data_IF_122534175762
#
_entry.id   IF_122534175762
#
_cell.length_a   1.000
_cell.length_b   1.000
_cell.length_c   1.000
_cell.angle_alpha   90.00
_cell.angle_beta   90.00
_cell.angle_gamma   90.00
#
_symmetry.space_group_name_H-M   'P 1'
#
loop_
_entity.id
_entity.type
_entity.pdbx_description
1 polymer ?
#
# COMPACT_ATOMS: atom_id res chain seq x y z
N UNK A 1 -10.08 14.88 11.77
CA UNK A 1 -9.55 14.24 10.03
C UNK A 1 -9.56 12.85 10.40
N UNK A 2 -10.04 12.38 9.15
CA UNK A 2 -10.07 11.03 8.95
C UNK A 2 -8.46 10.25 8.92
N UNK A 3 -8.80 8.38 9.33
CA UNK A 3 -7.43 8.17 9.56
C UNK A 3 -6.78 8.24 8.01
N UNK A 4 -7.65 8.01 6.89
CA UNK A 4 -7.51 8.40 5.26
C UNK A 4 -7.01 9.46 4.88
N UNK A 5 -7.34 10.39 5.58
CA UNK A 5 -6.28 12.02 5.07
C UNK A 5 -5.15 11.77 6.15
N UNK A 6 -4.63 11.81 6.99
CA UNK A 6 -3.35 11.33 7.30
C UNK A 6 -2.39 10.45 6.74
N UNK A 7 -3.25 9.27 6.94
CA UNK A 7 -2.09 8.48 5.39
C UNK A 7 -1.66 8.65 4.51
N UNK A 8 -3.33 9.36 3.92
CA UNK A 8 -2.40 10.20 2.33
C UNK A 8 -1.45 11.39 2.42
N UNK A 9 -1.57 12.22 3.51
CA UNK A 9 -0.10 12.58 3.81
C UNK A 9 0.98 12.63 3.87
N UNK A 10 1.20 11.00 4.52
CA UNK A 10 2.08 10.77 5.01
C UNK A 10 2.88 9.98 3.56
N UNK A 11 2.37 9.44 2.52
CA UNK A 11 2.42 8.41 1.44
C UNK A 11 3.10 10.28 0.45
N UNK A 12 2.35 10.76 0.40
CA UNK A 12 2.69 12.22 -0.10
C UNK A 12 3.94 12.94 0.00
N UNK A 13 4.13 12.65 1.58
CA UNK A 13 5.24 13.50 2.21
C UNK A 13 6.69 12.43 1.80
N UNK A 14 6.54 11.12 1.06
CA UNK A 14 6.94 10.37 1.01
C UNK A 14 7.56 10.29 0.34
N UNK A 15 6.69 11.08 -1.07
CA UNK A 15 7.29 10.96 -2.11
C UNK A 15 5.82 10.45 -2.91
N UNK A 16 5.27 9.83 -2.94
CA UNK A 16 3.66 8.91 -3.95
C UNK A 16 3.22 9.92 -4.38
N UNK A 17 3.22 9.80 -5.49
CA UNK A 17 2.34 11.30 -5.93
C UNK A 17 1.44 10.71 -7.73
N UNK A 18 0.66 11.05 -7.89
CA UNK A 18 -0.30 10.51 -9.05
C UNK A 18 -0.44 9.28 -8.96
N UNK A 19 -0.43 8.05 -10.25
CA UNK A 19 -0.70 6.85 -9.87
C UNK A 19 -0.30 5.90 -8.63
N UNK A 20 0.59 6.11 -8.36
CA UNK A 20 1.49 5.48 -7.21
C UNK A 20 0.33 5.84 -5.92
N UNK A 21 0.30 7.08 -5.64
CA UNK A 21 -0.49 7.68 -4.42
C UNK A 21 -2.28 6.93 -4.79
N UNK A 22 -2.31 6.95 -5.97
CA UNK A 22 -4.20 6.45 -5.86
C UNK A 22 -4.00 4.70 -5.69
N UNK A 23 -2.97 4.33 -6.24
CA UNK A 23 -2.61 2.68 -5.81
C UNK A 23 -2.26 2.57 -4.44
N UNK A 24 -1.59 3.46 -4.17
CA UNK A 24 -1.51 3.19 -2.50
C UNK A 24 -2.81 3.12 -1.35
N UNK A 25 -3.26 4.23 -1.77
CA UNK A 25 -4.61 4.09 -1.24
C UNK A 25 -5.59 3.35 -1.70
N UNK A 26 -5.80 2.70 -2.62
CA UNK A 26 -6.45 1.77 -2.74
C UNK A 26 -6.37 0.49 -2.30
N UNK A 27 -4.85 0.34 -2.08
CA UNK A 27 -4.62 -0.70 -1.42
C UNK A 27 -4.54 -1.33 -0.17
N UNK A 28 -4.84 0.40 0.70
CA UNK A 28 -5.02 1.15 2.14
C UNK A 28 -6.62 0.30 2.18
N UNK A 29 -7.36 0.95 1.67
CA UNK A 29 -8.50 0.73 1.58
C UNK A 29 -9.33 -0.85 1.52
N UNK A 30 -8.60 -1.64 0.54
CA UNK A 30 -8.82 -2.77 0.16
C UNK A 30 -8.74 -3.94 1.50
N UNK A 31 -7.61 -3.32 2.26
CA UNK A 31 -6.80 -4.67 3.36
C UNK A 31 -7.51 -3.94 4.49
N UNK A 32 -8.28 -2.44 4.74
CA UNK A 32 -8.54 -1.96 6.03
C UNK A 32 -6.53 -1.71 6.52
N UNK A 33 -5.95 -1.33 6.05
CA UNK A 33 -5.03 -1.54 7.19
C UNK A 33 -3.92 -0.34 7.20
N UNK A 34 -4.18 0.75 7.98
CA UNK A 34 -3.26 1.77 8.16
C UNK A 34 -1.89 1.64 8.27
N UNK A 35 -1.45 0.08 8.81
CA UNK A 35 -0.61 0.10 9.08
C UNK A 35 0.45 -0.51 7.37
N UNK A 36 -0.20 -0.57 6.39
CA UNK A 36 0.45 -0.68 5.34
C UNK A 36 0.90 1.08 4.85
N UNK A 37 0.74 2.17 4.95
CA UNK A 37 1.26 3.22 5.36
C UNK A 37 2.47 3.46 5.42
N UNK A 38 2.42 2.78 7.00
CA UNK A 38 3.59 3.31 7.32
C UNK A 38 4.83 2.49 6.76
N UNK A 39 4.52 1.04 6.60
CA UNK A 39 5.06 0.19 5.36
C UNK A 39 6.26 1.01 4.11
N UNK A 40 5.35 1.30 3.60
CA UNK A 40 5.39 1.61 2.25
C UNK A 40 6.42 3.15 2.68
N UNK A 41 5.63 3.75 3.28
CA UNK A 41 6.71 5.21 4.00
C UNK A 41 8.13 4.77 4.06
N UNK A 42 8.41 3.61 5.06
CA UNK A 42 9.42 3.00 5.86
C UNK A 42 10.37 2.66 4.43
N UNK A 43 9.76 1.63 3.58
CA UNK A 43 10.53 0.93 2.47
C UNK A 43 11.08 2.43 0.99
N UNK A 44 10.44 3.49 1.22
CA UNK A 44 10.57 4.63 0.35
C UNK A 44 11.83 5.41 0.92
N UNK A 45 11.20 5.88 2.23
CA UNK A 45 12.35 6.76 3.47
C UNK A 45 13.68 5.86 3.94
N UNK A 46 13.69 4.85 4.28
CA UNK A 46 14.72 4.04 4.43
C UNK A 46 15.97 3.05 3.77
N UNK A 47 14.64 2.31 2.84
CA UNK A 47 15.30 0.98 1.68
C UNK A 47 15.69 1.97 0.74
N UNK A 48 15.16 2.92 0.22
CA UNK A 48 15.70 4.04 -1.00
C UNK A 48 15.38 3.21 -2.03
N UNK A 49 13.81 2.90 -1.90
CA UNK A 49 13.14 2.74 -3.06
C UNK A 49 12.34 3.71 -3.10
N UNK A 50 12.30 3.04 -4.77
CA UNK A 50 10.93 4.25 -5.52
C UNK A 50 9.50 3.81 -4.86
N UNK A 51 8.45 4.73 -4.87
CA UNK A 51 7.35 4.59 -4.56
C UNK A 51 6.83 3.51 -5.58
N UNK A 52 7.26 3.42 -6.69
CA UNK A 52 6.59 1.91 -7.73
C UNK A 52 6.97 0.61 -6.92
N UNK A 53 8.52 0.72 -6.80
CA UNK A 53 8.69 -0.95 -6.07
C UNK A 53 8.23 -1.05 -4.96
N UNK A 54 8.03 -0.16 -3.48
CA UNK A 54 7.76 -0.17 -2.74
C UNK A 54 5.94 -0.60 -3.15
N UNK A 55 5.11 -0.49 -3.56
CA UNK A 55 3.89 -0.85 -4.08
C UNK A 55 3.78 -2.21 -4.83
N UNK A 56 4.92 -2.44 -5.24
CA UNK A 56 4.98 -3.32 -6.22
C UNK A 56 5.00 -4.85 -5.23
N UNK A 57 6.16 -4.75 -4.57
CA UNK A 57 6.56 -5.66 -3.58
C UNK A 57 5.36 -5.76 -2.22
N UNK A 58 4.46 -4.53 -1.97
CA UNK A 58 3.46 -4.72 -0.99
C UNK A 58 1.92 -5.66 -1.71
N UNK A 59 1.90 -5.31 -3.27
CA UNK A 59 1.06 -5.78 -3.71
C UNK A 59 1.37 -7.74 -3.74
N UNK A 60 2.52 -7.87 -4.09
CA UNK A 60 3.02 -9.50 -3.86
C UNK A 60 3.00 -9.88 -2.72
N UNK A 61 3.49 -9.40 -1.42
CA UNK A 61 3.36 -9.66 -0.44
C UNK A 61 2.19 -9.91 0.24
N UNK A 62 1.18 -8.96 -0.05
CA UNK A 62 -0.68 -8.56 0.49
C UNK A 62 -1.10 -10.44 -0.51
N UNK A 63 -0.76 -10.01 -1.78
CA UNK A 63 -1.56 -11.34 -2.55
C UNK A 63 -1.21 -12.98 -1.99
N UNK A 64 0.31 -12.78 -1.50
CA UNK A 64 0.75 -13.89 -1.17
C UNK A 64 0.35 -14.50 0.28
N UNK A 65 0.10 -13.20 1.15
CA UNK A 65 -0.48 -13.79 2.28
C UNK A 65 -2.02 -13.99 2.48
N UNK A 66 -2.82 -13.41 1.15
CA UNK A 66 -4.29 -13.57 1.17
C UNK A 66 -3.65 -14.78 0.72
N UNK A 67 -3.49 -15.68 -0.23
CA UNK A 67 -3.42 -16.88 -0.73
C UNK A 67 -2.81 -17.96 0.33
N UNK A 68 -2.14 -17.67 1.51
CA UNK A 68 -1.51 -18.45 2.70
C UNK A 68 -2.43 -18.13 3.52
N UNK A 69 -3.21 -17.48 3.87
CA UNK A 69 -4.73 -17.30 4.50
C UNK A 69 -5.67 -17.94 4.32
N UNK A 70 -5.49 -18.57 2.82
CA UNK A 70 -6.95 -19.42 1.96
C UNK A 70 -7.98 -18.11 2.09
N UNK A 71 -7.72 -17.06 1.74
CA UNK A 71 -8.16 -15.69 1.47
C UNK A 71 -7.97 -15.88 -0.43
N UNK A 72 -8.50 -16.50 -1.15
CA UNK A 72 -9.32 -17.05 -2.84
C UNK A 72 -9.07 -15.27 -3.26
N UNK A 73 -8.47 -15.37 -4.19
CA UNK A 73 -8.91 -13.70 -5.27
C UNK A 73 -10.78 -14.34 -5.52
N UNK A 74 -11.50 -13.50 -5.14
CA UNK A 74 -12.39 -13.63 -5.87
C UNK A 74 -12.54 -13.47 -7.21
N UNK A 75 -12.90 -14.87 -7.76
CA UNK A 75 -12.74 -14.70 -9.28
C UNK A 75 -13.82 -13.60 -10.32
N UNK A 76 -13.60 -12.80 -10.90
CA UNK A 76 -14.17 -11.96 -11.25
C UNK A 76 -15.42 -12.70 -12.35
N UNK A 77 -16.98 -12.60 -11.66
CA UNK A 77 -18.28 -13.40 -12.37
C UNK A 77 -18.30 -12.90 -13.62
#
# INVERSE_FOLDING_TARGET
MSSQTKDRKKLEKAGFTGQTLERAMELLERTNASILAELLVKMVTRQEKTPSMALHEMEIKMRELEARLGFSPKEPS
#
